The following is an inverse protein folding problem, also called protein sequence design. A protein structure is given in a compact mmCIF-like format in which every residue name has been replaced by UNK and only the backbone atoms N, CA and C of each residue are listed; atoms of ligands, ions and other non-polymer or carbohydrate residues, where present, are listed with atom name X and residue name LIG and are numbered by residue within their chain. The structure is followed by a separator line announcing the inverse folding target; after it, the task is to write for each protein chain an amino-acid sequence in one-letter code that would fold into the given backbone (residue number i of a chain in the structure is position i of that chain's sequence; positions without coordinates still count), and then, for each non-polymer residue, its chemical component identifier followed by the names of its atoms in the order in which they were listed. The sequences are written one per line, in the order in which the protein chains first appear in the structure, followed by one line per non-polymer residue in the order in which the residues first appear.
data_IF_190087961350
#
_entry.id   IF_190087961350
#
_cell.length_a   1.000
_cell.length_b   1.000
_cell.length_c   1.000
_cell.angle_alpha   90.00
_cell.angle_beta   90.00
_cell.angle_gamma   90.00
#
_symmetry.space_group_name_H-M   'P 1'
#
loop_
_entity.id
_entity.type
_entity.pdbx_description
1 polymer ?
#
# COMPACT_ATOMS: atom_id res chain seq x y z
N UNK A 1 -19.50 4.49 28.04
CA UNK A 1 -18.94 4.81 26.51
C UNK A 1 -17.52 4.60 26.71
N UNK A 2 -17.41 3.86 25.95
CA UNK A 2 -16.13 2.92 25.39
C UNK A 2 -14.65 3.18 25.57
N UNK A 3 -13.69 4.25 26.03
CA UNK A 3 -12.75 5.11 25.38
C UNK A 3 -11.72 3.87 25.23
N UNK A 4 -11.71 3.88 23.67
CA UNK A 4 -10.53 2.94 23.11
C UNK A 4 -8.72 3.53 23.82
N UNK A 5 -8.04 2.76 24.72
CA UNK A 5 -6.69 3.05 24.85
C UNK A 5 -6.05 3.71 23.31
N UNK A 6 -5.01 4.43 23.68
CA UNK A 6 -4.23 5.24 22.32
C UNK A 6 -3.50 4.39 21.69
N UNK A 7 -2.99 2.80 22.62
CA UNK A 7 -2.13 1.89 21.75
C UNK A 7 -3.46 1.12 21.17
N UNK A 8 -4.46 1.10 21.32
CA UNK A 8 -5.42 0.28 20.60
C UNK A 8 -5.88 0.67 19.33
N UNK A 9 -5.87 1.68 19.24
CA UNK A 9 -5.99 2.48 17.96
C UNK A 9 -4.72 2.86 17.02
N UNK A 10 -3.26 2.40 17.87
CA UNK A 10 -2.16 2.27 17.40
C UNK A 10 -1.96 1.37 16.67
N UNK A 11 -2.35 0.20 17.08
CA UNK A 11 -2.71 -1.16 16.55
C UNK A 11 -3.23 -1.67 15.64
N UNK A 12 -4.32 -0.80 15.77
CA UNK A 12 -5.59 -1.02 14.53
C UNK A 12 -5.59 -0.90 13.22
N UNK A 13 -4.86 -1.69 12.27
CA UNK A 13 -5.23 -1.60 11.11
C UNK A 13 -5.26 -0.02 10.23
N UNK A 14 -4.34 0.17 9.69
CA UNK A 14 -4.55 1.41 8.95
C UNK A 14 -5.41 1.01 7.54
N UNK A 15 -5.37 0.20 6.85
CA UNK A 15 -5.90 -0.08 6.17
C UNK A 15 -6.87 -0.83 5.56
N UNK A 16 -7.99 -0.20 5.34
CA UNK A 16 -9.17 -0.64 5.31
C UNK A 16 -9.50 -1.82 4.34
N UNK A 17 -10.49 -3.05 4.38
CA UNK A 17 -10.61 -4.22 3.60
C UNK A 17 -10.07 -3.52 1.98
N UNK A 18 -10.88 -2.78 1.32
CA UNK A 18 -10.77 -2.33 0.60
C UNK A 18 -9.44 -2.32 -0.12
N UNK A 19 -8.63 -1.14 0.50
CA UNK A 19 -7.24 -0.74 -0.08
C UNK A 19 -6.14 -1.90 0.30
N UNK A 20 -6.47 -2.83 0.83
CA UNK A 20 -6.00 -4.31 0.87
C UNK A 20 -6.08 -5.04 -0.19
N UNK A 21 -7.73 -4.91 -0.86
CA UNK A 21 -8.08 -5.68 -2.02
C UNK A 21 -7.13 -5.50 -3.34
N UNK A 22 -7.20 -3.72 -3.28
CA UNK A 22 -5.86 -2.64 -4.85
C UNK A 22 -5.12 -3.43 -4.34
N UNK A 23 -4.38 -3.47 -2.84
CA UNK A 23 -2.96 -3.84 -3.29
C UNK A 23 -2.67 -4.99 -3.52
N UNK A 24 -3.45 -6.07 -3.33
CA UNK A 24 -3.53 -7.28 -3.53
C UNK A 24 -3.57 -7.45 -5.36
N UNK A 25 -4.50 -6.75 -5.68
CA UNK A 25 -4.74 -6.81 -7.43
C UNK A 25 -3.68 -5.99 -8.31
N UNK A 26 -3.16 -4.89 -7.69
CA UNK A 26 -2.34 -3.94 -7.65
C UNK A 26 -0.77 -4.86 -8.12
N UNK A 27 -0.44 -5.72 -7.04
CA UNK A 27 0.54 -6.28 -6.86
C UNK A 27 0.99 -7.97 -7.51
N UNK A 28 -0.66 -8.78 -8.13
CA UNK A 28 -0.77 -9.86 -8.88
C UNK A 28 -0.43 -9.67 -10.42
N UNK A 29 -1.01 -8.43 -10.38
CA UNK A 29 -1.23 -7.99 -11.50
C UNK A 29 0.23 -6.94 -12.35
N UNK A 30 1.00 -6.26 -11.59
CA UNK A 30 2.46 -6.55 -11.54
C UNK A 30 3.38 -7.51 -11.70
N UNK A 31 3.13 -8.30 -10.77
CA UNK A 31 4.01 -9.79 -10.89
C UNK A 31 3.66 -10.47 -11.94
N UNK A 32 2.25 -10.70 -12.53
CA UNK A 32 1.58 -11.39 -13.78
C UNK A 32 2.89 -10.72 -15.04
N UNK A 33 2.75 -9.13 -15.42
CA UNK A 33 3.45 -8.31 -16.54
C UNK A 33 4.76 -8.67 -15.83
N UNK A 34 5.59 -8.61 -15.01
CA UNK A 34 6.68 -9.35 -14.69
C UNK A 34 7.37 -10.44 -14.82
N UNK A 35 6.41 -11.80 -15.22
CA UNK A 35 6.32 -12.91 -15.27
C UNK A 35 6.64 -13.37 -16.49
N UNK A 36 5.25 -12.92 -17.40
CA UNK A 36 5.05 -12.69 -19.06
C UNK A 36 6.68 -11.85 -19.56
N UNK A 37 7.08 -10.99 -19.14
CA UNK A 37 8.11 -10.14 -19.74
C UNK A 37 9.82 -10.95 -19.37
N UNK A 38 9.82 -11.26 -18.28
CA UNK A 38 10.91 -11.88 -17.72
C UNK A 38 11.50 -13.66 -18.32
N UNK A 39 9.82 -14.54 -18.54
CA UNK A 39 10.17 -15.59 -18.93
C UNK A 39 9.86 -15.65 -20.54
N UNK A 40 9.68 -14.80 -21.22
CA UNK A 40 9.54 -14.66 -22.77
C UNK A 40 8.09 -15.50 -22.84
N UNK A 41 7.49 -15.43 -22.08
CA UNK A 41 5.51 -16.37 -21.74
C UNK A 41 4.97 -15.32 -22.72
N UNK A 42 5.42 -14.03 -23.74
CA UNK A 42 4.38 -13.48 -24.62
C UNK A 42 4.21 -14.63 -25.40
N UNK A 43 2.25 -14.73 -26.01
CA UNK A 43 2.40 -15.74 -26.56
C UNK A 43 2.72 -15.88 -28.58
N UNK A 44 3.35 -16.37 -28.56
CA UNK A 44 3.78 -16.28 -30.46
C UNK A 44 2.59 -16.77 -31.20
N UNK A 45 1.95 -17.85 -30.83
CA UNK A 45 0.61 -19.12 -31.58
C UNK A 45 -0.27 -19.15 -30.27
N UNK A 46 -1.76 -19.12 -30.72
CA UNK A 46 -2.30 -19.88 -30.22
C UNK A 46 -2.75 -21.20 -31.00
N UNK A 47 -2.37 -22.37 -30.93
CA UNK A 47 -2.04 -23.54 -31.93
C UNK A 47 -3.71 -24.44 -31.55
N UNK A 48 -4.58 -23.64 -30.74
CA UNK A 48 -5.85 -24.43 -30.46
C UNK A 48 -7.02 -23.48 -31.93
N UNK A 49 -6.74 -22.28 -32.02
CA UNK A 49 -6.95 -21.38 -33.09
C UNK A 49 -6.15 -21.52 -34.34
N UNK A 50 -5.30 -21.74 -34.67
CA UNK A 50 -4.75 -21.57 -35.79
C UNK A 50 -4.18 -20.05 -36.02
N UNK A 51 -4.31 -19.35 -34.82
CA UNK A 51 -3.64 -18.00 -35.02
C UNK A 51 -2.54 -17.58 -34.25
N UNK A 52 -1.69 -16.90 -35.26
CA UNK A 52 -0.62 -16.61 -35.01
C UNK A 52 -0.51 -15.26 -34.80
N UNK A 53 0.49 -14.72 -33.67
CA UNK A 53 0.05 -13.19 -33.11
C UNK A 53 1.62 -12.87 -33.90
N UNK A 54 1.13 -11.26 -35.05
CA UNK A 54 2.00 -10.66 -35.40
C UNK A 54 2.51 -9.83 -34.38
N UNK A 55 4.02 -9.37 -34.54
CA UNK A 55 4.71 -8.75 -33.37
C UNK A 55 3.71 -7.66 -33.18
N UNK A 56 3.25 -7.37 -34.05
CA UNK A 56 1.83 -5.95 -33.63
C UNK A 56 1.14 -5.93 -32.11
N UNK A 57 0.38 -7.83 -33.08
CA UNK A 57 -0.64 -7.82 -31.72
C UNK A 57 -0.07 -8.34 -30.18
N UNK A 58 1.05 -9.09 -30.28
CA UNK A 58 2.03 -8.87 -28.95
C UNK A 58 2.12 -7.82 -28.45
N UNK A 59 2.75 -6.57 -28.96
CA UNK A 59 2.94 -5.36 -28.30
C UNK A 59 1.99 -4.74 -27.71
N UNK A 60 0.67 -4.85 -28.87
CA UNK A 60 -1.08 -4.57 -28.01
C UNK A 60 -1.29 -5.23 -26.71
N UNK A 61 -0.93 -6.30 -26.47
CA UNK A 61 -1.07 -7.11 -25.86
C UNK A 61 -0.41 -6.73 -24.24
N UNK A 62 0.87 -6.54 -24.47
CA UNK A 62 1.62 -5.89 -23.43
C UNK A 62 1.10 -4.28 -23.18
N UNK A 63 1.28 -3.42 -24.22
CA UNK A 63 0.15 -2.15 -23.93
C UNK A 63 -0.93 -2.73 -22.93
N UNK A 64 -1.97 -3.29 -23.68
CA UNK A 64 -3.02 -3.83 -22.61
C UNK A 64 -2.89 -3.67 -21.05
N UNK A 65 -1.54 -4.88 -20.76
CA UNK A 65 -1.27 -5.41 -19.35
C UNK A 65 -0.96 -3.85 -19.09
N UNK A 66 0.21 -3.63 -19.61
CA UNK A 66 0.62 -1.95 -18.62
C UNK A 66 -0.29 -1.40 -18.32
N UNK A 67 -1.69 -1.00 -19.11
CA UNK A 67 -2.93 -0.26 -18.96
C UNK A 67 -3.57 -0.78 -17.96
N UNK A 68 -3.73 -1.70 -17.41
CA UNK A 68 -4.53 -2.32 -16.05
C UNK A 68 -3.43 -1.99 -15.13
N UNK A 69 -2.34 -2.43 -15.28
CA UNK A 69 -1.51 -2.16 -14.32
C UNK A 69 -1.13 -0.52 -13.82
N UNK A 70 -1.85 0.37 -14.69
CA UNK A 70 -1.15 1.81 -14.09
C UNK A 70 -2.59 1.99 -13.60
N UNK A 71 -4.10 1.45 -14.19
CA UNK A 71 -5.10 1.29 -13.41
C UNK A 71 -5.48 1.11 -11.89
N UNK A 72 -5.00 -0.29 -11.77
CA UNK A 72 -4.74 -0.68 -10.30
C UNK A 72 -4.04 0.29 -9.64
N UNK A 73 -2.53 1.04 -9.73
CA UNK A 73 -1.74 1.80 -9.41
C UNK A 73 -2.68 3.27 -8.89
N UNK A 74 -3.15 3.74 -10.08
CA UNK A 74 -3.90 4.92 -9.88
C UNK A 74 -4.75 4.59 -8.70
N UNK A 75 -5.98 3.39 -8.95
CA UNK A 75 -7.01 3.00 -7.77
C UNK A 75 -6.24 2.93 -6.41
N UNK A 76 -4.91 2.25 -6.45
CA UNK A 76 -4.39 2.04 -4.85
C UNK A 76 -4.33 3.24 -4.42
N UNK A 77 -3.11 4.43 -5.71
CA UNK A 77 -2.72 5.47 -4.76
C UNK A 77 -4.12 6.52 -3.98
N UNK A 78 -5.59 6.21 -4.53
CA UNK A 78 -6.44 6.99 -4.51
C UNK A 78 -6.69 6.20 -2.96
N UNK A 79 -6.79 4.80 -2.89
CA UNK A 79 -7.53 4.12 -1.76
C UNK A 79 -6.50 4.39 -0.63
N UNK A 80 -5.43 4.22 -1.07
CA UNK A 80 -4.27 4.36 -0.20
C UNK A 80 -4.07 5.88 1.00
N UNK A 81 -4.14 6.96 0.14
CA UNK A 81 -3.86 8.08 0.39
C UNK A 81 -5.08 8.48 1.27
N UNK A 82 -6.67 8.00 0.87
CA UNK A 82 -7.72 8.42 1.98
C UNK A 82 -7.53 7.54 3.65
N UNK A 83 -7.04 6.37 2.94
CA UNK A 83 -6.91 5.50 4.29
C UNK A 83 -5.85 6.43 5.70
N UNK A 84 -4.48 6.71 4.34
CA UNK A 84 -3.33 7.44 5.01
C UNK A 84 -3.51 8.66 6.16
N UNK A 85 -4.56 9.71 5.31
CA UNK A 85 -5.33 10.33 5.90
C UNK A 85 -6.45 10.52 7.16
N UNK A 86 -6.94 9.51 7.17
CA UNK A 86 -8.27 9.01 8.10
C UNK A 86 -7.34 8.44 9.37
N UNK A 87 -6.26 7.67 9.06
CA UNK A 87 -5.12 6.92 10.04
C UNK A 87 -4.47 8.51 10.84
N UNK A 88 -4.55 9.26 9.93
CA UNK A 88 -3.22 10.50 10.50
C UNK A 88 -4.19 11.36 11.39
N UNK A 89 -5.37 11.75 10.81
CA UNK A 89 -6.84 12.12 11.83
C UNK A 89 -6.68 11.49 13.15
N UNK A 90 -7.43 10.44 12.74
CA UNK A 90 -7.32 9.45 14.05
C UNK A 90 -6.32 9.53 15.45
N UNK A 91 -5.45 9.53 14.85
CA UNK A 91 -4.03 9.48 15.73
C UNK A 91 -3.24 11.10 16.30
N UNK A 92 -4.04 12.03 15.74
CA UNK A 92 -4.09 13.44 16.35
C UNK A 92 -5.33 13.54 16.88
N UNK A 93 -6.46 12.89 16.98
CA UNK A 93 -7.70 13.07 17.85
C UNK A 93 -7.33 12.50 19.34
N UNK A 94 -7.15 11.08 19.18
CA UNK A 94 -6.80 10.52 19.98
C UNK A 94 -5.52 10.82 21.13
N UNK A 95 -4.30 11.49 20.65
CA UNK A 95 -3.34 12.47 21.09
C UNK A 95 -3.89 13.21 21.60
N UNK A 96 -4.98 14.14 21.44
CA UNK A 96 -5.81 15.35 21.85
C UNK A 96 -6.75 14.92 22.92
N UNK A 97 -7.66 13.23 23.03
CA UNK A 97 -8.50 13.35 24.23
C UNK A 97 -7.43 12.73 25.09
N UNK A 98 -6.51 11.78 25.06
CA UNK A 98 -4.92 11.38 25.99
C UNK A 98 -5.02 12.65 26.89
N UNK A 99 -5.05 13.71 26.50
CA UNK A 99 -3.80 15.24 26.90
C UNK A 99 -5.28 15.46 27.41
N UNK A 100 -6.57 16.04 27.65
CA UNK A 100 -7.40 16.39 28.13
C UNK A 100 -7.91 15.37 29.18
N UNK A 101 -7.79 14.43 29.32
CA UNK A 101 -8.13 13.66 30.14
C UNK A 101 -7.04 13.39 30.78
N UNK A 102 -5.89 13.90 30.83
CA UNK A 102 -4.69 13.72 31.69
C UNK A 102 -4.97 15.09 32.51
N UNK A 103 -5.44 16.28 32.03
CA UNK A 103 -5.63 17.72 32.36
C UNK A 103 -6.91 17.83 33.63
N UNK A 104 -8.07 17.30 33.06
CA UNK A 104 -9.05 17.10 33.80
C UNK A 104 -8.75 16.27 35.04
N UNK A 105 -8.34 14.94 35.37
CA UNK A 105 -7.73 13.79 36.22
C UNK A 105 -6.58 14.75 36.96
N UNK A 106 -5.79 15.78 36.61
CA UNK A 106 -5.07 16.38 37.61
C UNK A 106 -5.59 17.75 38.17
N UNK A 107 -6.91 17.73 37.64
CA UNK A 107 -7.33 18.71 38.33
C UNK A 107 -8.03 18.48 39.90
N UNK A 108 -8.07 17.49 39.85
CA UNK A 108 -9.16 16.99 41.11
C UNK A 108 -8.60 15.55 42.27
N UNK A 109 -7.49 15.27 42.03
CA UNK A 109 -6.75 14.47 43.08
C UNK A 109 -5.51 14.95 43.10
N UNK A 110 -5.06 15.42 44.05
CA UNK A 110 -3.42 15.48 44.22
C UNK A 110 -2.75 13.76 44.72
N UNK A 111 -3.90 13.28 45.46
CA UNK A 111 -3.54 11.59 45.55
C UNK A 111 -3.34 10.83 44.85
N UNK A 112 -3.58 10.88 43.33
CA UNK A 112 -3.16 9.97 42.24
C UNK A 112 -1.86 9.61 41.74
N UNK A 113 -0.69 10.72 42.59
CA UNK A 113 0.47 10.35 41.91
C UNK A 113 0.67 9.08 41.81
N UNK A 114 0.39 8.21 42.92
CA UNK A 114 1.36 7.08 43.68
C UNK A 114 1.06 5.90 42.91
N UNK A 115 0.13 5.92 41.89
CA UNK A 115 -0.70 5.01 41.03
C UNK A 115 -0.14 5.02 39.53
N UNK A 116 0.72 5.97 39.17
CA UNK A 116 1.25 6.68 37.76
C UNK A 116 2.74 5.79 37.49
N UNK A 117 3.29 5.65 38.81
CA UNK A 117 4.43 4.75 38.16
C UNK A 117 4.31 3.69 37.15
N UNK A 118 3.36 2.52 38.11
CA UNK A 118 3.32 1.14 37.40
C UNK A 118 2.51 1.29 36.05
N UNK A 119 1.86 2.45 35.46
CA UNK A 119 0.98 2.53 34.30
C UNK A 119 2.55 3.13 33.68
N UNK A 120 3.31 3.65 33.92
CA UNK A 120 4.01 4.30 33.17
C UNK A 120 5.02 3.55 32.61
N UNK A 121 5.32 1.84 32.76
CA UNK A 121 6.14 1.08 32.34
C UNK A 121 5.66 0.18 31.10
N UNK A 122 4.00 0.32 31.36
CA UNK A 122 3.50 0.01 30.07
C UNK A 122 3.06 0.53 28.76
N UNK A 123 3.38 2.35 29.35
CA UNK A 123 3.12 3.22 27.95
C UNK A 123 4.40 3.49 27.33
N UNK A 124 5.92 2.80 28.43
CA UNK A 124 6.97 3.13 27.26
C UNK A 124 7.32 1.79 26.44
N UNK A 125 6.36 0.82 26.64
CA UNK A 125 6.28 -0.40 25.47
C UNK A 125 5.81 0.52 24.19
N UNK A 126 4.57 1.35 24.75
CA UNK A 126 3.60 1.51 23.56
C UNK A 126 4.36 2.81 23.03
N UNK A 127 5.13 3.78 23.44
CA UNK A 127 6.06 4.62 22.94
C UNK A 127 7.18 3.79 21.73
N UNK A 128 7.78 3.05 22.50
CA UNK A 128 8.83 2.16 21.09
C UNK A 128 8.34 1.16 20.21
N UNK A 129 7.18 1.86 20.03
CA UNK A 129 6.44 1.12 18.63
C UNK A 129 6.41 1.96 17.48
N UNK A 130 6.70 2.96 17.88
CA UNK A 130 6.51 4.55 16.86
C UNK A 130 7.29 3.73 15.36
N UNK A 131 8.08 3.15 15.52
CA UNK A 131 9.10 2.56 14.24
C UNK A 131 8.17 1.56 13.44
N UNK A 132 7.32 0.71 14.23
CA UNK A 132 6.91 -0.50 13.42
C UNK A 132 5.77 0.31 12.84
N UNK A 133 4.91 0.80 13.21
CA UNK A 133 3.90 1.58 12.37
C UNK A 133 4.30 2.50 11.36
N UNK A 134 5.30 3.22 11.11
CA UNK A 134 5.77 3.98 10.30
C UNK A 134 6.48 3.08 9.15
N UNK A 135 7.47 1.88 9.82
CA UNK A 135 7.82 1.05 8.80
C UNK A 135 7.04 0.24 7.99
N UNK A 136 5.76 0.04 8.54
CA UNK A 136 4.45 -0.66 8.07
C UNK A 136 4.06 0.11 6.91
N UNK A 137 3.76 1.25 7.21
CA UNK A 137 3.15 2.06 6.17
C UNK A 137 4.06 2.07 4.77
N UNK A 138 5.68 2.42 5.14
CA UNK A 138 6.23 2.46 4.29
C UNK A 138 6.45 1.26 3.81
N UNK A 139 6.54 -0.10 4.25
CA UNK A 139 6.31 -1.65 3.75
C UNK A 139 4.86 -1.31 2.27
N UNK A 140 3.54 -1.36 3.48
CA UNK A 140 2.13 -1.63 2.46
C UNK A 140 2.06 -0.64 1.44
N UNK A 141 2.70 0.64 1.41
CA UNK A 141 2.25 1.31 0.64
C UNK A 141 4.05 1.67 -0.96
N UNK A 142 4.82 1.79 -0.02
CA UNK A 142 6.16 1.37 -0.79
C UNK A 142 6.34 0.96 -1.52
N UNK A 143 6.18 -0.59 -1.44
CA UNK A 143 6.41 -1.83 -2.23
C UNK A 143 5.47 -2.38 -3.66
N UNK A 144 3.91 -1.68 -3.18
CA UNK A 144 3.51 -2.28 -4.22
C UNK A 144 3.68 -1.02 -5.57
N UNK A 145 4.07 0.48 -5.05
CA UNK A 145 3.92 1.36 -6.23
C UNK A 145 5.55 1.08 -6.81
N UNK A 146 6.89 0.90 -5.61
CA UNK A 146 8.01 0.29 -6.50
C UNK A 146 7.54 -0.67 -7.72
N UNK A 147 7.56 -1.88 -7.24
CA UNK A 147 7.06 -3.09 -8.03
C UNK A 147 6.02 -2.69 -9.21
N UNK A 148 5.01 -2.23 -9.11
CA UNK A 148 3.92 -1.85 -10.20
C UNK A 148 4.77 -0.68 -11.43
N UNK A 149 5.81 0.12 -10.46
CA UNK A 149 6.52 1.58 -11.62
C UNK A 149 7.28 0.27 -12.14
N UNK A 150 8.46 -0.82 -11.67
CA UNK A 150 8.85 -1.43 -12.35
C UNK A 150 8.54 -2.41 -13.47
N UNK A 151 7.55 -2.92 -12.58
CA UNK A 151 6.01 -3.96 -14.16
C UNK A 151 5.62 -2.64 -15.28
N UNK A 152 5.18 -1.61 -15.14
CA UNK A 152 4.73 -0.87 -16.24
C UNK A 152 6.40 -0.43 -17.24
N UNK A 153 7.04 -0.19 -16.49
CA UNK A 153 8.76 0.17 -17.50
C UNK A 153 8.97 -0.53 -18.09
N UNK A 154 9.14 -2.36 -17.51
CA UNK A 154 9.87 -3.21 -18.45
C UNK A 154 8.57 -3.64 -19.80
N UNK A 155 7.28 -3.65 -19.11
CA UNK A 155 6.46 -3.88 -20.05
C UNK A 155 6.45 -2.42 -21.30
N UNK A 156 6.28 -2.01 -21.13
CA UNK A 156 6.57 -0.78 -22.30
C UNK A 156 7.50 -0.96 -22.89
N UNK A 157 8.98 -0.96 -22.53
CA UNK A 157 10.49 -1.22 -22.95
C UNK A 157 10.27 -2.45 -23.65
N UNK A 158 9.75 -3.50 -23.04
CA UNK A 158 9.74 -4.69 -24.35
C UNK A 158 8.41 -4.61 -25.29
N UNK A 159 7.63 -3.28 -25.34
CA UNK A 159 6.86 -2.99 -26.62
C UNK A 159 7.48 -2.35 -27.38
N UNK A 160 8.85 -1.56 -27.14
CA UNK A 160 9.41 -0.59 -28.07
C UNK A 160 10.28 -0.66 -28.74
N UNK A 161 10.85 -2.07 -28.75
CA UNK A 161 12.08 -2.38 -29.79
C UNK A 161 11.68 -2.83 -31.41
N UNK A 162 10.38 -2.72 -31.53
CA UNK A 162 10.24 -3.33 -32.71
C UNK A 162 9.78 -1.63 -33.42
N UNK A 163 9.11 -0.59 -33.03
CA UNK A 163 8.65 0.85 -33.54
C UNK A 163 10.07 1.46 -33.89
N UNK A 164 11.26 1.25 -33.51
CA UNK A 164 12.32 2.01 -33.87
C UNK A 164 12.85 1.73 -34.84
N UNK A 165 12.96 0.14 -35.25
CA UNK A 165 13.31 -0.09 -36.64
C UNK A 165 12.54 -0.29 -37.85
N UNK A 166 11.00 -0.02 -37.47
CA UNK A 166 10.20 0.34 -38.59
C UNK A 166 10.27 2.08 -39.48
N UNK A 167 11.57 2.69 -38.75
CA UNK A 167 11.88 4.21 -38.99
C UNK A 167 12.42 4.54 -40.33
N UNK A 168 13.57 3.22 -40.82
CA UNK A 168 14.56 3.31 -41.04
C UNK A 168 14.20 2.29 -42.36
#
# INVERSE_FOLDING_TARGET
MNTKSVSEVRVKDPLRKVTRKERRLLLISSAFGIVIVKSGLIPTKITTLGIEFSETNQESLLYVVSAIVIYFLIAFIIYSSSDFIAWRIDFNRTRLEAFQSKKDTQSENADYKKHIDTYNRLYRLVYFSIPISFLRAIFDFGIPILVSIYSIYILIYQSTPIVLNNIQ
#
